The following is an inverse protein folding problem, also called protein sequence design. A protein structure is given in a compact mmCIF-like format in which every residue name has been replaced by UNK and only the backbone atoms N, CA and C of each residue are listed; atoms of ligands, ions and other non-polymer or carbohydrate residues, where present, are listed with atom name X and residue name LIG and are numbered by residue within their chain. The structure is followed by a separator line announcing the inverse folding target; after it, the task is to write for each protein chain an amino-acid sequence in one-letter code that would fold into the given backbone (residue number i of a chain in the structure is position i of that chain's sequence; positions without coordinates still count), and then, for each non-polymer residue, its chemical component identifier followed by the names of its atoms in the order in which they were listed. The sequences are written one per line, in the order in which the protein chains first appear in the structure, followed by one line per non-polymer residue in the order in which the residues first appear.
data_IF_160053230486
#
_entry.id   IF_160053230486
#
_cell.length_a   1.000
_cell.length_b   1.000
_cell.length_c   1.000
_cell.angle_alpha   90.00
_cell.angle_beta   90.00
_cell.angle_gamma   90.00
#
_symmetry.space_group_name_H-M   'P 1'
#
loop_
_entity.id
_entity.type
_entity.pdbx_description
1 polymer ?
#
# COMPACT_ATOMS: atom_id res chain seq x y z
N UNK A 1 -55.51 44.24 -25.22
CA UNK A 1 -54.61 43.03 -25.68
C UNK A 1 -53.87 43.09 -24.47
N UNK A 2 -54.17 41.97 -23.52
CA UNK A 2 -53.14 41.11 -23.17
C UNK A 2 -52.16 40.43 -23.23
N UNK A 3 -50.92 40.91 -23.55
CA UNK A 3 -50.00 39.69 -23.28
C UNK A 3 -49.67 38.53 -22.37
N UNK A 4 -49.95 37.28 -21.51
CA UNK A 4 -49.74 36.94 -20.32
C UNK A 4 -48.06 36.41 -21.19
N UNK A 5 -47.44 36.96 -20.34
CA UNK A 5 -46.16 36.59 -20.22
C UNK A 5 -46.05 34.93 -19.26
N UNK A 6 -45.45 33.85 -19.26
CA UNK A 6 -45.68 32.89 -18.52
C UNK A 6 -44.03 32.46 -18.60
N UNK A 7 -43.51 32.88 -17.05
CA UNK A 7 -42.52 32.30 -16.62
C UNK A 7 -42.09 30.93 -16.71
N UNK A 8 -41.37 30.23 -17.29
CA UNK A 8 -40.78 29.09 -17.44
C UNK A 8 -39.94 28.74 -16.11
N UNK A 9 -40.25 28.15 -15.35
CA UNK A 9 -39.45 27.73 -14.24
C UNK A 9 -38.58 26.37 -14.62
N UNK A 10 -37.28 26.85 -14.96
CA UNK A 10 -36.59 25.75 -14.91
C UNK A 10 -36.30 24.76 -13.66
N UNK A 11 -36.15 23.71 -13.12
CA UNK A 11 -36.04 22.84 -12.00
C UNK A 11 -34.10 23.07 -12.74
N UNK A 12 -33.25 23.53 -11.35
CA UNK A 12 -31.97 23.51 -11.11
C UNK A 12 -31.61 22.27 -10.65
N UNK A 13 -31.11 21.38 -12.01
CA UNK A 13 -30.91 20.02 -11.38
C UNK A 13 -29.04 20.17 -10.68
N UNK A 14 -29.54 20.29 -9.57
CA UNK A 14 -27.80 19.97 -8.28
C UNK A 14 -27.93 18.66 -8.36
N UNK A 15 -26.61 18.81 -9.16
CA UNK A 15 -25.79 17.19 -9.46
C UNK A 15 -24.57 17.34 -8.50
N UNK A 16 -25.01 16.60 -7.08
CA UNK A 16 -24.46 16.08 -5.96
C UNK A 16 -23.35 15.15 -6.71
N UNK A 17 -21.92 15.62 -7.11
CA UNK A 17 -20.75 15.21 -7.68
C UNK A 17 -20.38 14.74 -6.27
N UNK A 18 -21.00 13.00 -5.59
CA UNK A 18 -20.43 12.62 -4.78
C UNK A 18 -18.63 12.09 -4.99
N UNK A 19 -17.47 13.34 -5.07
CA UNK A 19 -16.22 12.59 -4.65
C UNK A 19 -16.04 11.85 -4.07
N UNK A 20 -15.94 10.46 -4.47
CA UNK A 20 -15.32 8.83 -3.83
C UNK A 20 -14.02 9.46 -3.97
N UNK A 21 -13.59 9.64 -2.46
CA UNK A 21 -12.34 9.42 -2.36
C UNK A 21 -11.79 8.47 -2.13
N UNK A 22 -10.57 7.91 -3.38
CA UNK A 22 -10.61 7.14 -3.23
C UNK A 22 -9.01 7.03 -2.76
N UNK A 23 -9.42 6.48 -1.48
CA UNK A 23 -7.69 6.17 -0.22
C UNK A 23 -7.10 5.50 -1.10
N UNK A 24 -6.06 6.20 -1.85
CA UNK A 24 -4.97 5.53 -2.12
C UNK A 24 -4.07 5.20 -1.17
N UNK A 25 -3.75 4.05 -0.74
CA UNK A 25 -2.73 3.57 0.29
C UNK A 25 -1.67 3.75 -0.26
N UNK A 26 -1.39 5.31 0.36
CA UNK A 26 0.12 5.71 -0.21
C UNK A 26 0.71 5.17 1.44
N UNK A 27 2.22 4.90 0.56
CA UNK A 27 3.25 4.72 1.28
C UNK A 27 4.12 6.12 2.16
N UNK A 28 3.69 5.86 3.56
CA UNK A 28 4.18 6.54 4.35
C UNK A 28 5.93 6.75 4.74
N UNK A 29 6.64 7.85 4.29
CA UNK A 29 8.02 7.28 4.30
C UNK A 29 8.24 7.74 5.74
N UNK A 30 9.01 7.03 6.48
CA UNK A 30 8.91 6.51 8.38
C UNK A 30 10.62 7.35 8.34
N UNK A 31 11.64 7.00 7.48
CA UNK A 31 13.11 7.25 7.71
C UNK A 31 13.59 6.86 6.52
N UNK A 32 14.70 7.15 6.51
CA UNK A 32 16.03 6.18 5.89
C UNK A 32 17.45 6.71 6.68
N UNK A 33 18.24 5.53 6.10
CA UNK A 33 19.69 5.38 6.76
C UNK A 33 20.76 5.25 5.64
N UNK A 34 21.81 5.93 5.46
CA UNK A 34 22.56 6.00 4.67
C UNK A 34 23.95 4.93 4.73
N UNK A 35 23.78 3.97 3.94
CA UNK A 35 24.61 2.85 3.98
C UNK A 35 26.26 3.17 3.21
N UNK A 36 26.27 3.81 2.08
CA UNK A 36 27.51 3.42 1.54
C UNK A 36 27.66 5.04 1.21
N UNK A 37 28.76 5.69 1.23
CA UNK A 37 29.22 6.99 1.17
C UNK A 37 29.36 7.23 -0.79
N UNK A 38 28.77 8.03 -1.55
CA UNK A 38 29.05 8.17 -3.28
C UNK A 38 29.59 9.50 -3.51
N UNK A 39 30.92 9.37 -3.86
CA UNK A 39 31.32 10.63 -4.47
C UNK A 39 30.52 11.10 -5.61
N UNK A 40 29.61 10.94 -6.36
CA UNK A 40 28.62 11.82 -7.43
C UNK A 40 27.59 10.83 -7.11
N UNK A 41 26.50 11.81 -7.12
CA UNK A 41 25.05 10.95 -7.43
C UNK A 41 24.82 10.73 -5.48
N UNK A 42 23.28 10.52 -5.05
CA UNK A 42 22.54 9.72 -3.68
C UNK A 42 23.53 8.52 -3.56
N UNK A 43 23.34 8.76 -2.02
CA UNK A 43 24.42 7.62 -1.45
C UNK A 43 23.80 6.43 -1.37
N UNK A 44 23.84 5.54 -0.98
CA UNK A 44 22.56 4.03 -1.00
C UNK A 44 22.53 3.94 0.47
N UNK A 45 21.26 3.58 0.44
CA UNK A 45 20.43 3.84 1.83
C UNK A 45 19.67 2.57 2.17
N UNK A 46 19.12 2.92 3.13
CA UNK A 46 17.74 1.50 3.61
C UNK A 46 17.01 2.67 3.95
N UNK A 47 15.61 2.60 3.43
CA UNK A 47 14.46 3.09 3.28
C UNK A 47 13.42 2.21 4.23
N UNK A 48 12.46 3.22 5.07
CA UNK A 48 11.20 2.85 5.75
C UNK A 48 10.05 3.22 5.43
N UNK A 49 9.15 3.01 5.08
CA UNK A 49 8.11 3.26 4.94
C UNK A 49 6.99 1.70 5.40
N UNK A 50 6.12 2.96 5.68
CA UNK A 50 4.69 2.44 6.64
C UNK A 50 3.82 2.27 6.12
N UNK A 51 2.87 1.29 5.55
CA UNK A 51 1.86 0.98 4.84
C UNK A 51 0.35 0.84 5.40
N UNK A 52 -0.70 1.22 5.81
CA UNK A 52 -2.25 1.02 6.73
C UNK A 52 -2.77 0.11 5.59
N UNK A 53 -3.50 -1.19 6.27
CA UNK A 53 -3.88 -1.63 5.83
C UNK A 53 -5.43 -0.70 5.69
N UNK A 54 -5.56 -0.74 3.86
CA UNK A 54 -7.10 -0.19 3.58
C UNK A 54 -8.41 -0.24 4.14
N UNK A 55 -8.64 -1.64 4.49
CA UNK A 55 -9.70 -2.58 5.15
C UNK A 55 -9.91 -3.05 6.90
N UNK A 56 -8.67 -2.79 6.98
CA UNK A 56 -8.52 -3.19 8.56
C UNK A 56 -7.68 -1.86 9.31
N UNK A 57 -8.67 -1.10 9.95
CA UNK A 57 -8.06 0.17 10.95
C UNK A 57 -7.33 -0.47 11.89
N UNK A 58 -6.32 0.01 12.66
CA UNK A 58 -5.59 -0.15 13.46
C UNK A 58 -4.51 -1.18 13.15
N UNK A 59 -4.41 -1.42 11.81
CA UNK A 59 -3.24 -2.32 11.48
C UNK A 59 -2.28 -1.32 10.42
N UNK A 60 -0.91 -1.71 10.85
CA UNK A 60 0.18 -0.86 9.95
C UNK A 60 1.48 -1.84 9.42
N UNK A 61 1.76 -1.71 7.94
CA UNK A 61 2.98 -3.11 8.10
C UNK A 61 3.93 -1.68 7.59
N UNK A 62 5.19 -2.13 8.59
CA UNK A 62 6.69 -1.15 8.16
C UNK A 62 7.70 -1.80 7.14
N UNK A 63 8.00 -1.49 5.72
CA UNK A 63 8.39 -1.68 5.34
C UNK A 63 9.93 -1.80 4.62
N UNK A 64 11.27 -2.61 5.07
CA UNK A 64 12.45 -2.03 4.91
C UNK A 64 12.97 -2.76 3.73
N UNK A 65 13.51 -1.69 2.68
CA UNK A 65 14.55 -2.23 1.63
C UNK A 65 15.82 -1.09 1.41
N UNK A 66 16.35 -1.94 0.86
CA UNK A 66 17.53 -1.48 0.18
C UNK A 66 17.50 0.12 -0.86
N UNK A 67 17.95 0.87 -1.35
CA UNK A 67 17.51 1.97 -2.33
C UNK A 67 19.38 2.11 -3.01
N UNK A 68 19.28 2.01 -4.07
CA UNK A 68 20.97 1.89 -4.97
C UNK A 68 20.92 3.65 -4.95
N UNK A 69 21.89 4.13 -4.79
CA UNK A 69 22.09 5.32 -4.42
C UNK A 69 23.20 5.67 -6.30
N UNK A 70 23.96 6.90 -6.31
CA UNK A 70 24.84 6.93 -7.39
C UNK A 70 24.33 7.42 -8.52
N UNK A 71 24.86 7.72 -9.57
CA UNK A 71 23.80 8.38 -11.13
C UNK A 71 22.99 7.39 -11.52
N UNK A 72 23.02 6.05 -11.41
CA UNK A 72 22.09 5.18 -12.00
C UNK A 72 21.00 5.05 -11.06
N UNK A 73 21.30 5.19 -9.57
CA UNK A 73 20.07 5.42 -8.96
C UNK A 73 19.28 6.43 -8.93
N UNK A 74 19.88 7.62 -9.22
CA UNK A 74 19.72 9.15 -9.81
C UNK A 74 18.54 8.76 -10.90
N UNK A 75 18.97 7.89 -11.84
CA UNK A 75 18.15 8.07 -12.98
C UNK A 75 17.13 6.60 -12.94
N UNK A 76 16.95 6.18 -11.87
CA UNK A 76 15.98 4.91 -11.46
C UNK A 76 16.60 3.95 -12.30
N UNK A 77 18.18 3.36 -13.38
CA UNK A 77 18.48 2.53 -14.49
C UNK A 77 19.24 1.62 -12.94
N UNK A 78 19.32 1.67 -11.88
CA UNK A 78 20.28 1.31 -10.88
C UNK A 78 19.23 -0.33 -10.35
N UNK A 79 20.01 -1.58 -10.42
CA UNK A 79 19.10 -2.46 -9.86
C UNK A 79 18.49 -2.96 -8.20
N UNK A 80 17.80 -1.88 -8.02
CA UNK A 80 17.70 -1.85 -6.72
C UNK A 80 17.70 -3.90 -6.03
N UNK A 81 18.80 -4.47 -5.53
CA UNK A 81 18.11 -5.57 -4.78
C UNK A 81 16.81 -5.76 -4.52
N UNK A 82 16.01 -6.77 -4.63
CA UNK A 82 14.70 -7.12 -4.78
C UNK A 82 13.86 -7.42 -3.52
N UNK A 83 14.88 -7.29 -2.10
CA UNK A 83 14.81 -7.54 -0.91
C UNK A 83 14.22 -6.63 -0.14
N UNK A 84 12.96 -7.15 0.04
CA UNK A 84 12.07 -6.15 1.25
C UNK A 84 12.13 -7.20 2.56
N UNK A 85 11.69 -6.42 3.77
CA UNK A 85 11.35 -7.01 4.88
C UNK A 85 9.95 -6.15 5.24
N UNK A 86 9.58 -7.54 5.86
CA UNK A 86 8.08 -6.79 6.47
C UNK A 86 7.48 -7.07 7.49
N UNK A 87 7.18 -6.03 8.65
CA UNK A 87 6.94 -6.16 10.04
C UNK A 87 5.38 -5.62 9.97
N UNK A 88 4.31 -6.09 10.15
CA UNK A 88 2.84 -5.53 10.47
C UNK A 88 2.88 -6.10 11.70
N UNK A 89 2.25 -4.22 12.39
CA UNK A 89 1.85 -4.85 14.10
C UNK A 89 0.21 -3.90 13.99
N UNK A 90 -0.64 -4.75 15.01
CA UNK A 90 -1.60 -3.45 15.59
C UNK A 90 -1.03 -2.58 16.35
N UNK A 91 -1.45 -1.07 15.43
CA UNK A 91 -1.01 0.31 16.14
C UNK A 91 -1.96 0.83 16.66
N UNK A 92 -3.76 0.03 16.38
CA UNK A 92 -4.58 1.30 17.44
C UNK A 92 -5.92 -0.09 17.49
N UNK A 93 -6.80 0.36 17.60
CA UNK A 93 -7.77 -0.89 17.65
C UNK A 93 -8.27 -0.86 16.60
N UNK A 94 -8.44 -2.52 16.33
CA UNK A 94 -8.92 -2.93 15.24
C UNK A 94 -10.57 -3.03 14.83
N UNK A 95 -11.05 -2.39 13.68
CA UNK A 95 -11.93 -2.65 12.95
C UNK A 95 -11.73 -2.61 11.63
N UNK A 96 -12.96 -3.62 10.81
CA UNK A 96 -13.10 -3.70 9.98
C UNK A 96 -14.06 -3.02 8.76
N UNK A 97 -13.45 -2.08 8.05
CA UNK A 97 -14.19 -0.94 6.92
C UNK A 97 -15.08 -2.13 6.12
N UNK A 98 -14.83 -3.23 5.88
CA UNK A 98 -15.58 -4.04 4.93
C UNK A 98 -15.53 -5.49 5.00
N UNK A 99 -15.81 -6.60 4.43
CA UNK A 99 -15.45 -8.14 4.48
C UNK A 99 -14.27 -8.35 3.55
N UNK A 100 -13.26 -9.06 4.38
CA UNK A 100 -12.29 -9.05 3.76
C UNK A 100 -12.15 -10.43 3.00
N UNK A 101 -11.79 -10.53 1.29
CA UNK A 101 -11.23 -11.66 0.93
C UNK A 101 -10.30 -12.52 1.47
N UNK A 102 -10.34 -14.29 1.55
CA UNK A 102 -9.80 -15.07 2.36
C UNK A 102 -8.05 -14.54 1.68
N UNK A 103 -7.80 -13.94 0.45
CA UNK A 103 -6.45 -13.39 0.01
C UNK A 103 -6.48 -12.19 -0.83
N UNK A 104 -6.25 -10.99 -0.49
CA UNK A 104 -6.09 -10.20 -1.47
C UNK A 104 -4.60 -9.31 -1.37
N UNK A 105 -4.41 -8.46 -2.56
CA UNK A 105 -3.15 -7.55 -2.62
C UNK A 105 -4.06 -6.48 -1.79
N UNK A 106 -3.40 -5.36 -1.29
CA UNK A 106 -3.88 -4.60 -0.37
C UNK A 106 -2.68 -3.55 -0.33
N UNK A 107 -1.52 -3.57 -1.05
CA UNK A 107 -0.68 -2.59 -1.79
C UNK A 107 0.70 -3.15 -2.43
N UNK A 108 0.77 -2.04 -3.52
CA UNK A 108 1.15 -2.65 -4.84
C UNK A 108 2.56 -1.45 -4.76
N UNK A 109 3.85 -0.97 -4.94
CA UNK A 109 4.24 -0.08 -5.41
C UNK A 109 5.59 -0.09 -6.34
N UNK A 110 5.34 0.79 -7.49
CA UNK A 110 6.50 0.58 -8.59
C UNK A 110 7.86 0.78 -8.13
N UNK A 111 9.06 -0.33 -7.50
CA UNK A 111 10.39 0.77 -7.35
C UNK A 111 11.36 0.66 -8.22
N UNK A 112 11.35 0.61 -9.39
CA UNK A 112 12.33 0.62 -10.57
C UNK A 112 11.81 1.13 -11.63
N UNK A 113 12.02 1.82 -12.36
CA UNK A 113 11.55 2.01 -13.99
C UNK A 113 11.29 1.23 -14.86
N UNK A 114 11.94 0.16 -14.71
CA UNK A 114 12.26 -1.10 -15.75
C UNK A 114 11.09 -2.01 -15.63
N UNK A 115 10.80 -2.95 -14.37
CA UNK A 115 10.13 -3.63 -14.24
C UNK A 115 9.66 -4.19 -12.61
N UNK A 116 9.93 -3.62 -11.69
CA UNK A 116 10.13 -4.36 -10.61
C UNK A 116 9.11 -3.35 -9.37
N UNK A 117 8.21 -4.60 -8.95
CA UNK A 117 7.07 -3.91 -8.39
C UNK A 117 7.08 -4.88 -6.97
N UNK A 118 7.12 -3.48 -5.33
CA UNK A 118 7.13 -4.66 -4.44
C UNK A 118 5.29 -5.34 -4.04
N UNK A 119 5.06 -6.07 -3.33
CA UNK A 119 3.43 -6.10 -3.38
C UNK A 119 3.59 -6.96 -2.06
N UNK A 120 2.42 -6.17 -1.47
CA UNK A 120 1.33 -6.85 -0.01
C UNK A 120 0.48 -7.47 -0.21
N UNK A 121 0.43 -9.04 0.14
CA UNK A 121 -0.73 -9.75 -0.22
C UNK A 121 -1.67 -9.71 1.45
N UNK A 122 -2.41 -9.63 1.91
CA UNK A 122 -2.68 -10.25 3.20
C UNK A 122 -3.84 -11.46 2.76
N UNK A 123 -3.64 -12.09 3.66
CA UNK A 123 -4.62 -13.43 4.10
C UNK A 123 -4.98 -14.09 5.07
N UNK A 124 -6.10 -14.70 4.97
CA UNK A 124 -7.02 -14.89 6.13
C UNK A 124 -6.21 -15.75 6.84
N UNK A 125 -6.16 -16.33 8.22
CA UNK A 125 -6.11 -17.80 8.60
C UNK A 125 -6.68 -17.59 9.31
N UNK A 126 -8.13 -18.41 9.15
CA UNK A 126 -9.38 -18.50 9.49
C UNK A 126 -9.22 -19.37 10.95
N UNK A 127 -8.35 -20.41 11.25
CA UNK A 127 -8.67 -21.43 11.99
C UNK A 127 -7.92 -20.60 13.22
N UNK A 128 -6.71 -19.80 12.97
CA UNK A 128 -6.15 -18.57 14.23
C UNK A 128 -6.78 -17.13 14.56
N UNK A 129 -7.38 -16.57 13.86
CA UNK A 129 -8.19 -15.77 13.94
C UNK A 129 -7.04 -14.85 13.42
N UNK A 130 -6.36 -14.16 12.33
CA UNK A 130 -5.33 -13.76 12.13
C UNK A 130 -4.94 -13.54 10.89
N UNK A 131 -4.49 -12.25 10.73
CA UNK A 131 -3.77 -11.54 9.30
C UNK A 131 -2.64 -12.06 9.02
N UNK A 132 -2.53 -12.42 7.99
CA UNK A 132 -1.02 -12.86 7.77
C UNK A 132 -0.66 -11.70 6.17
N UNK A 133 0.42 -11.25 6.44
CA UNK A 133 0.54 -10.25 5.21
C UNK A 133 2.34 -10.41 4.20
N UNK A 134 2.36 -11.14 3.23
CA UNK A 134 3.24 -11.57 2.64
C UNK A 134 3.36 -10.42 1.64
N UNK A 135 5.21 -9.94 1.60
CA UNK A 135 5.54 -9.04 0.77
C UNK A 135 6.59 -9.94 0.03
N UNK A 136 6.74 -9.43 -1.33
CA UNK A 136 7.43 -9.91 -2.61
C UNK A 136 7.63 -9.01 -3.58
N UNK A 137 8.36 -9.37 -4.14
CA UNK A 137 8.63 -8.50 -5.49
C UNK A 137 8.64 -9.45 -6.64
N UNK A 138 7.75 -8.87 -8.17
CA UNK A 138 7.79 -9.13 -8.74
C UNK A 138 9.38 -8.95 -9.47
N UNK A 139 9.60 -10.34 -10.37
CA UNK A 139 10.65 -10.99 -10.96
C UNK A 139 10.22 -11.24 -12.25
N UNK A 140 10.69 -10.31 -13.44
CA UNK A 140 10.79 -11.11 -15.10
C UNK A 140 11.87 -11.47 -15.35
N UNK A 141 12.67 -12.42 -14.20
CA UNK A 141 13.77 -13.18 -14.89
C UNK A 141 13.53 -14.41 -14.32
N UNK A 142 14.13 -15.21 -14.87
CA UNK A 142 14.20 -17.01 -13.90
C UNK A 142 14.55 -17.26 -12.21
N UNK A 143 13.68 -17.50 -11.70
CA UNK A 143 14.53 -17.60 -10.02
C UNK A 143 12.83 -17.07 -9.11
N UNK A 144 12.82 -17.88 -8.19
CA UNK A 144 11.52 -17.65 -7.06
C UNK A 144 12.20 -15.74 -6.42
N UNK A 145 11.06 -15.81 -6.65
CA UNK A 145 11.09 -13.79 -6.26
C UNK A 145 11.46 -14.09 -4.33
N UNK A 146 12.24 -13.31 -3.74
CA UNK A 146 12.36 -12.84 -2.39
C UNK A 146 11.33 -12.11 -1.86
N UNK A 147 10.64 -12.98 -0.62
CA UNK A 147 9.65 -12.61 0.01
C UNK A 147 10.03 -12.76 1.78
N UNK A 148 8.82 -12.45 2.28
CA UNK A 148 9.27 -12.11 3.77
C UNK A 148 7.41 -11.76 3.90
N UNK A 149 7.14 -12.25 5.73
CA UNK A 149 6.01 -12.59 5.98
C UNK A 149 5.93 -12.33 7.18
N UNK A 150 4.92 -11.40 7.49
CA UNK A 150 4.55 -10.79 8.81
C UNK A 150 3.58 -11.28 9.40
N UNK A 151 2.46 -11.34 10.59
CA UNK A 151 1.36 -11.62 10.99
C UNK A 151 0.62 -10.79 12.03
N UNK A 152 -0.32 -10.76 12.10
CA UNK A 152 -1.11 -9.37 12.99
C UNK A 152 -2.51 -10.41 13.45
N UNK A 153 -2.16 -11.07 14.92
CA UNK A 153 -2.94 -11.79 15.83
C UNK A 153 -4.51 -11.42 16.04
N UNK A 154 -5.80 -11.26 15.77
CA UNK A 154 -6.81 -11.14 16.22
C UNK A 154 -7.19 -11.35 17.41
N UNK A 155 -7.41 -10.54 18.14
CA UNK A 155 -8.44 -11.00 19.37
C UNK A 155 -9.45 -11.95 18.81
N UNK A 156 -9.83 -13.16 19.31
CA UNK A 156 -10.57 -13.84 19.55
C UNK A 156 -12.24 -13.58 19.57
N UNK A 157 -12.28 -12.42 20.28
CA UNK A 157 -13.49 -11.69 20.48
C UNK A 157 -14.27 -11.08 19.24
N UNK A 158 -13.05 -10.71 18.09
CA UNK A 158 -13.06 -9.85 17.35
C UNK A 158 -13.43 -11.31 16.12
N UNK A 159 -14.60 -11.17 15.33
CA UNK A 159 -14.58 -11.84 14.19
C UNK A 159 -14.23 -11.48 13.29
N UNK A 160 -13.40 -11.73 12.43
CA UNK A 160 -13.26 -11.37 11.11
C UNK A 160 -13.96 -12.05 9.91
N UNK A 161 -14.88 -10.31 9.46
CA UNK A 161 -15.61 -10.76 8.61
C UNK A 161 -15.06 -11.07 7.17
N UNK A 162 -15.51 -12.13 6.52
CA UNK A 162 -15.38 -12.55 5.62
C UNK A 162 -16.23 -12.55 3.81
N UNK A 163 -15.82 -12.54 2.73
CA UNK A 163 -16.78 -12.52 1.57
C UNK A 163 -16.94 -13.22 1.45
#
# INVERSE_FOLDING_TARGET
MHKNFKFLWLPAIVLLMQSWVLANANAESIGEVDTVFKWIGPDHKIVVNAHDDPKVSGVTCYVSRAKTGGIKGAVGLAEDKAEASIACRQVGPISFLQPLAVQEEVFSERISLVFKKIRIVRMVDKARNTLVYLTYSDRLIEGSPQNSVAIVSIDRSIKIPLK
#
